data_IF_826232601426
#
_entry.id   IF_826232601426
#
_cell.length_a   1.000
_cell.length_b   1.000
_cell.length_c   1.000
_cell.angle_alpha   90.00
_cell.angle_beta   90.00
_cell.angle_gamma   90.00
#
_symmetry.space_group_name_H-M   'P 1'
#
loop_
_entity.id
_entity.type
_entity.pdbx_description
1 polymer ?
#
# COMPACT_ATOMS: atom_id res chain seq x y z
N UNK A 1 -21.55 -9.14 3.41
CA UNK A 1 -22.16 -7.78 2.25
C UNK A 1 -22.75 -9.00 1.32
N UNK A 2 -23.65 -8.36 0.35
CA UNK A 2 -23.68 -8.92 -1.02
C UNK A 2 -23.39 -7.80 -2.01
N UNK A 3 -23.09 -8.58 -3.14
CA UNK A 3 -23.05 -7.69 -4.38
C UNK A 3 -24.09 -7.64 -4.93
N UNK A 4 -24.77 -6.73 -5.56
CA UNK A 4 -26.10 -6.32 -6.24
C UNK A 4 -26.02 -6.07 -7.34
N UNK A 5 -25.03 -5.45 -7.64
CA UNK A 5 -24.72 -4.56 -8.98
C UNK A 5 -23.18 -4.62 -9.70
N UNK A 6 -22.82 -4.44 -10.92
CA UNK A 6 -21.51 -4.13 -11.35
C UNK A 6 -21.21 -3.36 -12.63
N UNK A 7 -20.34 -2.63 -12.57
CA UNK A 7 -20.00 -1.87 -13.72
C UNK A 7 -18.54 -3.12 -13.97
N UNK A 8 -18.51 -3.00 -15.17
CA UNK A 8 -17.07 -3.82 -15.43
C UNK A 8 -16.31 -2.64 -17.13
N UNK A 9 -15.53 -2.42 -16.59
CA UNK A 9 -14.58 -1.59 -18.07
C UNK A 9 -14.35 -2.40 -19.02
N UNK A 10 -13.55 -3.07 -18.80
CA UNK A 10 -12.69 -3.96 -19.89
C UNK A 10 -13.31 -5.09 -19.62
N UNK A 11 -13.41 -6.30 -20.73
CA UNK A 11 -14.45 -7.49 -20.35
C UNK A 11 -12.79 -8.28 -21.98
N UNK A 12 -11.77 -8.80 -21.46
CA UNK A 12 -10.68 -9.73 -22.08
C UNK A 12 -11.48 -10.95 -22.32
N UNK A 13 -10.63 -12.10 -22.75
CA UNK A 13 -11.10 -13.50 -22.81
C UNK A 13 -10.95 -14.06 -21.68
N UNK A 14 -11.40 -14.87 -21.01
CA UNK A 14 -11.43 -14.94 -19.86
C UNK A 14 -12.28 -14.31 -18.96
N UNK A 15 -13.08 -13.37 -19.26
CA UNK A 15 -13.15 -12.76 -17.87
C UNK A 15 -14.43 -13.11 -17.43
N UNK A 16 -14.65 -13.32 -16.27
CA UNK A 16 -15.59 -14.30 -15.35
C UNK A 16 -16.73 -13.47 -14.72
N UNK A 17 -16.59 -11.94 -15.51
CA UNK A 17 -18.12 -11.27 -15.02
C UNK A 17 -19.53 -11.71 -14.76
N UNK A 18 -19.70 -12.23 -15.97
CA UNK A 18 -20.54 -12.36 -16.89
C UNK A 18 -21.49 -14.04 -15.88
N UNK A 19 -20.21 -15.20 -15.68
CA UNK A 19 -20.53 -16.19 -14.88
C UNK A 19 -20.91 -16.13 -13.74
N UNK A 20 -19.74 -15.01 -12.87
CA UNK A 20 -19.87 -14.60 -11.39
C UNK A 20 -21.85 -14.02 -11.38
N UNK A 21 -21.84 -13.00 -12.02
CA UNK A 21 -23.07 -12.32 -12.09
C UNK A 21 -24.68 -13.42 -11.90
N UNK A 22 -24.17 -14.51 -12.91
CA UNK A 22 -25.51 -15.24 -12.89
C UNK A 22 -25.40 -16.62 -11.88
N UNK A 23 -24.12 -16.82 -10.95
CA UNK A 23 -23.93 -17.67 -10.19
C UNK A 23 -24.63 -16.76 -8.79
N UNK A 24 -24.09 -15.91 -8.61
CA UNK A 24 -24.94 -15.02 -7.31
C UNK A 24 -25.66 -14.01 -7.78
N UNK A 25 -26.06 -14.39 -8.83
CA UNK A 25 -27.98 -13.10 -9.18
C UNK A 25 -27.79 -11.88 -9.21
N UNK A 26 -26.63 -11.11 -9.42
CA UNK A 26 -26.61 -9.53 -9.70
C UNK A 26 -26.32 -9.32 -10.97
N UNK A 27 -26.78 -8.31 -11.16
CA UNK A 27 -26.95 -7.49 -12.83
C UNK A 27 -25.57 -6.70 -13.09
N UNK A 28 -25.17 -6.81 -14.68
CA UNK A 28 -23.90 -6.00 -14.71
C UNK A 28 -24.96 -4.61 -15.76
N UNK A 29 -24.22 -3.54 -15.44
CA UNK A 29 -24.44 -2.18 -16.17
C UNK A 29 -23.70 -2.03 -17.02
N UNK A 30 -24.24 -1.05 -17.82
CA UNK A 30 -23.08 -0.35 -19.16
C UNK A 30 -22.67 0.51 -18.61
N UNK A 31 -22.88 1.53 -17.29
CA UNK A 31 -22.22 2.52 -16.37
C UNK A 31 -21.93 2.58 -14.82
N UNK A 32 -21.48 3.26 -14.36
CA UNK A 32 -21.00 3.57 -12.90
C UNK A 32 -22.41 3.53 -12.80
N UNK A 33 -22.76 4.76 -12.83
CA UNK A 33 -24.68 5.33 -12.42
C UNK A 33 -25.37 4.41 -12.52
N UNK A 34 -25.89 3.52 -13.42
CA UNK A 34 -26.98 2.54 -14.05
C UNK A 34 -26.42 1.22 -12.83
N UNK A 35 -24.68 1.02 -12.57
CA UNK A 35 -24.67 -0.16 -11.67
C UNK A 35 -24.97 0.57 -9.88
N UNK A 36 -24.96 1.79 -9.93
CA UNK A 36 -25.14 2.72 -8.43
C UNK A 36 -26.48 2.71 -8.34
N UNK A 37 -27.58 2.99 -8.99
CA UNK A 37 -28.93 3.14 -9.25
C UNK A 37 -29.74 1.82 -9.28
N UNK A 38 -29.08 0.51 -9.43
CA UNK A 38 -29.28 -0.88 -9.74
C UNK A 38 -30.50 -0.40 -10.74
N UNK A 39 -29.83 0.03 -12.15
CA UNK A 39 -30.94 0.53 -13.00
C UNK A 39 -32.19 1.34 -12.96
N UNK A 40 -32.44 1.83 -11.62
CA UNK A 40 -33.20 2.83 -11.31
C UNK A 40 -32.91 3.88 -11.46
N UNK A 41 -33.76 4.89 -10.79
CA UNK A 41 -33.52 6.62 -11.10
C UNK A 41 -33.01 7.06 -10.12
N UNK A 42 -32.50 6.54 -8.72
CA UNK A 42 -32.06 6.84 -7.53
C UNK A 42 -30.73 5.73 -6.86
N UNK A 43 -29.84 6.71 -6.03
CA UNK A 43 -28.83 5.69 -5.47
C UNK A 43 -29.87 4.47 -5.20
N UNK A 44 -29.51 3.18 -5.16
CA UNK A 44 -29.87 1.89 -4.87
C UNK A 44 -29.02 0.82 -4.25
N UNK A 45 -27.96 1.32 -3.31
CA UNK A 45 -26.85 0.68 -2.82
C UNK A 45 -26.11 1.17 -1.29
N UNK A 46 -26.16 0.53 -0.42
CA UNK A 46 -25.30 0.72 0.69
C UNK A 46 -23.92 1.24 0.72
N UNK A 47 -23.10 0.73 -0.65
CA UNK A 47 -21.95 0.96 -0.31
C UNK A 47 -20.93 0.76 -1.26
N UNK A 48 -20.09 1.18 -2.05
CA UNK A 48 -19.31 0.66 -3.22
C UNK A 48 -17.95 -0.20 -2.61
N UNK A 49 -17.53 -0.75 -3.57
CA UNK A 49 -16.05 -1.49 -3.62
C UNK A 49 -15.57 -1.01 -4.95
N UNK A 50 -15.11 -0.20 -5.12
CA UNK A 50 -13.87 0.42 -6.38
C UNK A 50 -12.54 -0.16 -6.56
N UNK A 51 -12.64 -1.23 -7.64
CA UNK A 51 -11.45 -1.72 -7.89
C UNK A 51 -11.18 -1.47 -9.11
N UNK A 52 -9.51 -0.67 -9.23
CA UNK A 52 -8.89 -0.44 -11.03
C UNK A 52 -7.67 -1.09 -11.16
N UNK A 53 -7.79 -2.26 -11.48
CA UNK A 53 -6.98 -3.16 -11.72
C UNK A 53 -6.69 -4.11 -12.96
N UNK A 54 -6.01 -4.69 -12.98
CA UNK A 54 -5.50 -5.78 -14.31
C UNK A 54 -6.17 -5.27 -15.55
N UNK A 55 -6.69 -4.18 -15.60
CA UNK A 55 -7.11 -3.86 -17.55
C UNK A 55 -5.70 -3.10 -18.24
N UNK A 56 -6.16 -3.35 -19.60
CA UNK A 56 -5.46 -2.45 -20.14
C UNK A 56 -5.47 -0.53 -20.41
N UNK A 57 -4.46 0.04 -19.84
CA UNK A 57 -4.29 1.46 -19.76
C UNK A 57 -2.98 2.09 -19.75
N UNK A 58 -3.09 3.10 -20.51
CA UNK A 58 -1.95 3.69 -20.98
C UNK A 58 -0.73 3.76 -19.59
N UNK A 59 0.28 3.85 -19.80
CA UNK A 59 1.02 4.37 -18.97
C UNK A 59 1.94 5.85 -18.88
N UNK A 60 2.29 6.58 -17.94
CA UNK A 60 3.08 7.79 -17.94
C UNK A 60 4.41 7.83 -18.40
N UNK A 61 4.88 8.76 -18.22
CA UNK A 61 6.32 8.72 -18.09
C UNK A 61 7.04 8.49 -16.73
N UNK A 62 6.37 8.36 -15.82
CA UNK A 62 6.87 8.06 -14.71
C UNK A 62 7.22 6.30 -14.38
N UNK A 63 6.31 5.86 -15.44
CA UNK A 63 6.07 4.44 -15.87
C UNK A 63 4.62 3.62 -14.79
N UNK A 64 4.00 4.40 -14.47
CA UNK A 64 2.80 3.77 -13.80
C UNK A 64 1.47 3.81 -14.56
N UNK A 65 0.84 2.95 -14.15
CA UNK A 65 -0.64 2.55 -15.29
C UNK A 65 -1.26 3.13 -15.09
N UNK A 66 -2.22 3.68 -15.63
CA UNK A 66 -3.16 4.92 -15.80
C UNK A 66 -4.59 4.31 -15.60
N UNK A 67 -4.52 3.74 -13.89
CA UNK A 67 -5.91 3.09 -14.08
C UNK A 67 -6.34 4.21 -13.61
N UNK A 68 -7.82 3.90 -13.83
CA UNK A 68 -9.03 5.26 -13.88
C UNK A 68 -9.60 5.12 -12.65
N UNK A 69 -8.83 4.26 -11.61
CA UNK A 69 -9.60 4.87 -10.27
C UNK A 69 -10.31 6.33 -9.64
N UNK A 70 -9.70 7.35 -9.92
CA UNK A 70 -10.08 9.02 -9.74
C UNK A 70 -11.12 8.89 -10.95
N UNK A 71 -11.57 8.50 -12.10
CA UNK A 71 -12.59 8.47 -13.05
C UNK A 71 -13.86 8.04 -12.47
N UNK A 72 -13.05 7.05 -12.32
CA UNK A 72 -14.69 5.67 -11.58
C UNK A 72 -15.02 6.40 -10.01
N UNK A 73 -13.94 6.93 -9.10
CA UNK A 73 -14.64 7.34 -8.16
C UNK A 73 -15.29 8.91 -8.00
N UNK A 74 -14.91 9.50 -9.17
CA UNK A 74 -15.77 11.07 -9.73
C UNK A 74 -17.21 10.62 -10.16
N UNK A 75 -16.90 9.65 -10.98
CA UNK A 75 -18.62 8.96 -11.34
C UNK A 75 -19.43 9.12 -10.23
N UNK A 76 -19.24 8.19 -9.01
CA UNK A 76 -19.76 7.95 -7.82
C UNK A 76 -19.71 9.51 -6.87
N UNK A 77 -19.09 9.77 -7.36
CA UNK A 77 -19.35 11.41 -6.29
C UNK A 77 -20.49 12.16 -7.03
N UNK A 78 -20.17 12.19 -8.31
CA UNK A 78 -21.56 12.98 -8.87
C UNK A 78 -22.99 12.55 -8.94
N UNK A 79 -22.68 11.00 -9.01
CA UNK A 79 -23.70 10.19 -8.79
C UNK A 79 -24.75 10.68 -7.41
N UNK A 80 -23.68 10.60 -6.23
CA UNK A 80 -23.54 11.67 -4.61
C UNK A 80 -24.81 12.78 -5.10
N UNK A 81 -24.53 13.47 -5.93
CA UNK A 81 -24.25 14.79 -5.95
C UNK A 81 -26.05 14.72 -6.38
N UNK A 82 -26.37 14.14 -7.49
CA UNK A 82 -27.41 14.14 -8.12
C UNK A 82 -28.35 13.64 -7.45
N UNK A 83 -28.04 12.57 -6.61
CA UNK A 83 -29.25 12.22 -5.59
C UNK A 83 -29.33 12.55 -3.97
N UNK A 84 -28.36 13.17 -3.98
CA UNK A 84 -28.20 13.67 -2.78
C UNK A 84 -28.28 12.72 -1.31
N UNK A 85 -27.75 11.90 -1.80
CA UNK A 85 -26.72 10.40 -0.70
C UNK A 85 -26.00 9.71 -0.79
N UNK A 86 -24.92 9.86 0.03
CA UNK A 86 -23.63 9.49 -0.30
C UNK A 86 -23.59 7.99 0.55
N UNK A 87 -22.86 7.00 0.11
CA UNK A 87 -22.17 5.84 0.70
C UNK A 87 -21.18 5.69 1.06
N UNK A 88 -20.48 4.74 1.82
CA UNK A 88 -19.49 4.49 1.99
C UNK A 88 -18.52 3.73 0.42
N UNK A 89 -17.15 4.21 0.23
CA UNK A 89 -16.14 3.76 -0.85
C UNK A 89 -15.20 3.14 -0.29
N UNK A 90 -15.34 1.63 -0.33
CA UNK A 90 -13.42 1.02 -0.79
C UNK A 90 -12.80 1.48 -1.91
N UNK A 91 -11.87 1.58 -1.94
CA UNK A 91 -10.97 1.91 -3.24
C UNK A 91 -9.27 0.58 -3.21
N UNK A 92 -9.51 0.04 -3.87
CA UNK A 92 -8.33 -0.75 -3.92
C UNK A 92 -7.17 0.01 -4.49
N UNK A 93 -6.30 -0.18 -3.31
CA UNK A 93 -4.59 0.01 -3.93
C UNK A 93 -4.60 1.28 -2.96
N UNK A 94 -3.80 2.16 -3.73
CA UNK A 94 -3.83 3.92 -4.05
C UNK A 94 -4.73 4.52 -4.62
N UNK A 95 -4.97 5.50 -4.23
CA UNK A 95 -6.60 6.26 -4.13
C UNK A 95 -6.20 6.44 -5.91
N UNK A 96 -5.02 7.31 -6.27
CA UNK A 96 -4.71 7.66 -7.82
C UNK A 96 -3.02 7.51 -7.76
N UNK A 97 -2.58 7.39 -8.98
CA UNK A 97 -1.16 7.44 -9.76
C UNK A 97 -0.65 8.59 -9.85
N UNK A 98 -1.86 9.56 -9.04
CA UNK A 98 -1.62 11.29 -9.13
C UNK A 98 -1.96 11.93 -7.59
N UNK A 99 -1.30 12.44 -6.56
CA UNK A 99 -1.97 12.92 -5.77
C UNK A 99 -2.48 14.12 -5.57
N UNK A 100 -2.53 14.64 -6.35
CA UNK A 100 -3.68 15.90 -6.88
C UNK A 100 -4.85 15.51 -6.89
N UNK A 101 -4.96 14.51 -7.78
CA UNK A 101 -6.42 13.09 -8.22
C UNK A 101 -6.52 12.83 -6.62
N UNK A 102 -5.76 12.18 -6.21
CA UNK A 102 -6.00 11.08 -4.73
C UNK A 102 -6.22 12.29 -3.92
N UNK A 103 -5.95 13.54 -3.49
CA UNK A 103 -6.30 14.61 -2.79
C UNK A 103 -7.48 15.17 -3.24
N UNK A 104 -8.08 15.19 -4.35
CA UNK A 104 -9.50 15.31 -4.29
C UNK A 104 -10.53 14.41 -4.22
N UNK A 105 -9.97 13.23 -4.50
CA UNK A 105 -10.89 12.15 -4.07
C UNK A 105 -11.43 12.19 -2.44
N UNK A 106 -10.03 12.70 -1.56
CA UNK A 106 -10.70 12.55 0.07
C UNK A 106 -11.53 14.06 0.49
N UNK A 107 -10.83 15.03 -0.63
CA UNK A 107 -12.00 16.39 -0.57
C UNK A 107 -12.63 16.19 -0.57
N UNK A 108 -13.50 15.64 -1.83
CA UNK A 108 -15.06 15.01 -2.13
C UNK A 108 -15.87 13.82 -1.41
N UNK A 109 -14.47 13.30 -0.36
CA UNK A 109 -15.59 12.22 0.65
C UNK A 109 -15.78 13.21 1.68
N UNK A 110 -14.96 14.15 2.27
CA UNK A 110 -15.27 14.98 3.44
C UNK A 110 -16.49 16.46 3.58
N UNK A 111 -16.22 16.91 1.71
CA UNK A 111 -17.38 17.70 1.23
C UNK A 111 -18.68 16.69 1.54
N UNK A 112 -18.86 15.63 0.94
CA UNK A 112 -20.51 14.97 1.13
C UNK A 112 -20.10 13.85 2.45
N UNK A 113 -19.35 14.28 3.05
CA UNK A 113 -19.81 13.72 4.35
C UNK A 113 -20.08 11.64 4.31
N UNK A 114 -18.96 11.33 3.38
CA UNK A 114 -19.32 9.66 3.34
C UNK A 114 -17.92 8.91 3.64
N UNK A 115 -17.56 7.77 4.46
CA UNK A 115 -16.41 7.21 4.86
C UNK A 115 -15.38 6.52 3.06
N UNK A 116 -14.18 7.07 3.33
CA UNK A 116 -13.49 5.97 2.28
C UNK A 116 -12.60 5.26 3.28
N UNK A 117 -12.17 3.88 2.85
CA UNK A 117 -11.06 3.08 3.03
C UNK A 117 -10.08 2.83 2.35
N UNK A 118 -9.29 3.03 1.86
CA UNK A 118 -8.08 2.86 1.06
C UNK A 118 -6.83 2.04 1.21
N UNK A 119 -6.36 1.72 0.48
CA UNK A 119 -5.27 0.66 0.67
C UNK A 119 -5.05 -0.88 0.59
N UNK A 120 -3.93 -1.41 0.27
CA UNK A 120 -4.15 -2.85 -0.16
C UNK A 120 -3.86 -3.85 1.30
N UNK A 121 -3.38 -5.18 1.25
CA UNK A 121 -4.19 -6.07 2.14
C UNK A 121 -2.66 -6.56 3.02
N UNK A 122 -1.49 -6.09 2.90
CA UNK A 122 -0.08 -5.85 3.59
C UNK A 122 -0.73 -5.14 4.56
N UNK A 123 -0.94 -3.60 5.02
CA UNK A 123 -1.19 -3.36 6.71
C UNK A 123 -2.15 -4.50 7.41
N UNK A 124 -3.07 -5.01 6.70
CA UNK A 124 -4.35 -5.59 7.68
C UNK A 124 -3.93 -7.30 7.24
N UNK A 125 -2.54 -7.98 6.65
CA UNK A 125 -2.30 -9.25 7.01
C UNK A 125 -2.01 -9.79 8.07
N UNK A 126 -1.43 -10.52 8.40
CA UNK A 126 -0.77 -11.70 9.21
C UNK A 126 0.48 -10.98 9.26
N UNK A 127 1.31 -10.94 10.77
CA UNK A 127 2.42 -10.35 11.46
C UNK A 127 3.24 -11.37 11.91
N UNK A 128 4.44 -11.79 11.58
CA UNK A 128 5.41 -12.82 12.22
C UNK A 128 6.48 -12.45 12.43
N UNK A 129 7.22 -12.39 13.91
CA UNK A 129 6.31 -12.77 14.59
C UNK A 129 5.30 -11.34 15.07
N UNK A 130 4.12 -11.55 15.63
CA UNK A 130 2.93 -10.44 16.04
C UNK A 130 3.66 -9.30 16.84
N UNK A 131 3.88 -8.01 15.64
CA UNK A 131 4.52 -7.04 16.32
C UNK A 131 3.48 -6.06 16.49
N UNK A 132 3.41 -5.42 17.36
CA UNK A 132 2.65 -3.68 17.53
C UNK A 132 3.62 -2.91 18.25
N UNK A 133 3.73 -1.98 17.65
CA UNK A 133 4.39 -0.94 17.96
C UNK A 133 3.26 -0.28 19.15
N UNK A 134 3.62 0.52 20.01
CA UNK A 134 3.09 0.94 20.86
C UNK A 134 2.56 2.54 20.27
N UNK A 135 1.49 3.07 20.60
CA UNK A 135 0.93 4.37 20.17
C UNK A 135 2.27 5.45 20.68
N UNK A 136 2.42 6.46 19.88
CA UNK A 136 3.39 7.30 20.46
C UNK A 136 4.87 7.18 21.05
N UNK A 137 5.05 5.70 20.26
CA UNK A 137 6.77 5.02 21.03
C UNK A 137 7.72 5.94 19.84
N UNK A 138 8.97 6.50 20.29
CA UNK A 138 9.75 7.36 19.75
C UNK A 138 10.76 6.39 19.33
N UNK A 139 10.71 5.77 17.55
CA UNK A 139 11.17 5.64 16.56
C UNK A 139 12.51 6.16 16.18
N UNK A 140 13.35 5.65 16.25
CA UNK A 140 14.92 5.98 15.92
C UNK A 140 14.97 6.27 14.08
N UNK A 141 14.87 5.08 13.86
CA UNK A 141 15.25 4.70 12.10
C UNK A 141 14.17 3.28 12.22
N UNK A 142 13.84 3.29 10.84
CA UNK A 142 13.18 2.12 9.93
C UNK A 142 13.33 2.14 9.03
N UNK A 143 13.52 0.94 8.43
CA UNK A 143 13.61 -0.04 6.86
C UNK A 143 12.76 -1.16 6.84
N UNK A 144 11.93 -1.08 5.23
CA UNK A 144 11.50 -2.42 5.29
C UNK A 144 12.21 -2.80 3.89
N UNK A 145 11.83 -4.02 3.99
CA UNK A 145 12.27 -4.77 2.41
C UNK A 145 11.30 -5.48 1.70
N UNK A 146 11.06 -4.63 0.47
CA UNK A 146 10.24 -5.25 -0.33
C UNK A 146 10.31 -6.12 -1.73
N UNK A 147 9.85 -6.86 -2.63
CA UNK A 147 9.53 -7.85 -3.88
C UNK A 147 8.85 -6.77 -4.59
N UNK A 148 9.34 -7.75 -5.81
CA UNK A 148 7.72 -7.58 -6.83
C UNK A 148 8.35 -5.98 -8.19
N UNK A 149 7.66 -5.95 -8.93
CA UNK A 149 7.65 -4.76 -10.13
C UNK A 149 7.80 -3.42 -9.25
N UNK A 150 8.12 -2.51 -10.37
CA UNK A 150 8.00 -0.98 -9.25
C UNK A 150 6.74 -0.56 -9.75
N UNK A 151 6.48 0.76 -9.25
CA UNK A 151 4.84 0.93 -8.97
C UNK A 151 4.14 0.24 -7.98
N UNK A 152 3.29 -0.78 -8.71
CA UNK A 152 2.14 -1.04 -7.88
C UNK A 152 3.14 -2.24 -6.18
N UNK A 153 4.21 -2.72 -6.55
CA UNK A 153 4.83 -3.29 -5.21
C UNK A 153 5.37 -2.46 -4.36
N UNK A 154 6.20 -1.18 -5.28
CA UNK A 154 6.84 -0.58 -4.22
C UNK A 154 5.40 -0.22 -3.60
N UNK A 155 3.92 0.44 -3.87
CA UNK A 155 3.00 1.11 -2.98
C UNK A 155 2.92 0.16 -2.10
N UNK A 156 2.82 -1.20 -2.03
CA UNK A 156 2.45 -2.10 -1.07
C UNK A 156 3.17 -2.05 -0.11
N UNK A 157 5.22 -1.88 -0.05
CA UNK A 157 5.94 -2.05 0.84
C UNK A 157 5.70 -0.35 1.01
N UNK A 158 5.90 0.41 0.91
CA UNK A 158 5.52 1.69 1.42
C UNK A 158 4.27 1.89 2.65
N UNK A 159 3.14 1.35 2.00
CA UNK A 159 1.99 1.29 2.94
C UNK A 159 1.86 0.30 3.90
N UNK A 160 2.64 -0.77 3.87
CA UNK A 160 2.77 -1.67 5.09
C UNK A 160 3.92 -0.83 6.11
N UNK A 161 5.30 -0.48 5.46
CA UNK A 161 6.12 0.42 6.26
C UNK A 161 5.42 1.73 6.83
N UNK A 162 4.66 2.22 6.52
CA UNK A 162 3.66 3.97 6.48
C UNK A 162 2.71 3.33 7.90
N UNK A 163 1.79 2.02 7.69
CA UNK A 163 1.06 1.37 8.90
C UNK A 163 2.06 0.90 10.49
N UNK A 164 3.35 0.97 10.13
CA UNK A 164 4.44 0.97 11.13
C UNK A 164 4.58 2.10 12.10
N UNK A 165 5.32 3.02 10.90
CA UNK A 165 5.70 4.38 11.54
C UNK A 165 4.99 5.57 11.89
N UNK A 166 3.62 5.22 11.35
CA UNK A 166 2.71 6.50 11.88
C UNK A 166 2.33 6.03 13.54
N UNK A 167 2.62 4.97 13.82
CA UNK A 167 1.97 5.32 15.72
C UNK A 167 3.52 5.79 16.13
N UNK A 168 4.92 6.48 15.46
CA UNK A 168 5.63 7.17 16.12
C UNK A 168 4.60 8.17 17.23
N UNK A 169 5.49 8.53 18.24
CA UNK A 169 5.33 10.26 18.94
C UNK A 169 4.88 11.23 17.93
N UNK A 170 3.42 11.59 18.51
CA UNK A 170 3.11 12.55 17.69
C UNK A 170 2.26 12.32 16.24
N UNK A 171 2.14 11.44 15.70
CA UNK A 171 1.50 10.80 14.90
C UNK A 171 2.07 10.87 13.30
N UNK A 172 1.50 11.31 12.41
CA UNK A 172 2.18 11.25 10.82
C UNK A 172 1.95 12.89 10.89
N UNK A 173 2.86 13.43 10.42
CA UNK A 173 3.43 14.88 10.10
C UNK A 173 3.20 15.46 8.56
N UNK A 174 3.46 14.72 7.75
CA UNK A 174 4.09 14.70 6.18
C UNK A 174 5.05 14.38 6.19
N UNK A 175 5.39 14.25 4.58
CA UNK A 175 6.95 13.91 4.42
C UNK A 175 7.67 15.25 4.17
N UNK A 176 8.81 15.69 4.58
CA UNK A 176 9.62 16.58 3.84
C UNK A 176 10.59 16.60 2.76
N UNK A 177 10.68 15.28 2.11
CA UNK A 177 11.66 14.78 0.80
C UNK A 177 11.98 13.74 0.84
N UNK A 178 11.75 13.16 -0.53
CA UNK A 178 12.07 11.90 -1.03
C UNK A 178 13.51 11.64 -1.47
N UNK A 179 13.85 11.02 -2.00
CA UNK A 179 14.71 9.89 -2.97
C UNK A 179 14.83 8.40 -3.53
N UNK A 180 14.90 8.29 -4.79
CA UNK A 180 14.75 7.08 -5.22
C UNK A 180 16.27 6.71 -6.07
N UNK A 181 16.67 6.29 -5.08
CA UNK A 181 18.23 5.48 -6.15
C UNK A 181 18.26 3.71 -6.40
N UNK A 182 19.09 3.70 -7.79
CA UNK A 182 19.03 2.18 -7.55
C UNK A 182 20.65 1.37 -8.34
N UNK A 183 20.21 0.42 -8.60
CA UNK A 183 21.88 -0.52 -8.90
C UNK A 183 22.38 -0.05 -7.70
N UNK A 184 24.14 0.13 -8.03
CA UNK A 184 25.64 0.48 -7.47
C UNK A 184 25.28 0.86 -6.31
N UNK A 185 24.83 2.82 -6.72
CA UNK A 185 24.66 3.20 -5.95
C UNK A 185 23.62 2.88 -4.21
N UNK A 186 22.64 2.00 -4.40
CA UNK A 186 22.16 1.85 -3.22
C UNK A 186 22.44 0.97 -2.41
N UNK A 187 24.20 -0.29 -2.73
CA UNK A 187 24.85 -0.79 -2.12
C UNK A 187 25.80 0.55 -1.53
N UNK A 188 26.34 0.90 -2.69
CA UNK A 188 27.05 2.12 -1.58
C UNK A 188 26.53 2.70 -0.71
N UNK A 189 25.26 3.38 -0.59
CA UNK A 189 24.43 4.25 0.47
C UNK A 189 24.74 3.07 2.04
N UNK A 190 24.44 2.01 1.45
CA UNK A 190 24.66 1.49 2.98
C UNK A 190 25.95 1.25 3.51
N UNK A 191 27.31 1.13 2.85
CA UNK A 191 28.42 1.50 2.87
C UNK A 191 29.09 2.48 3.69
N UNK A 192 27.91 3.69 2.78
CA UNK A 192 28.10 5.05 3.55
C UNK A 192 27.47 5.36 4.75
N UNK A 193 26.18 4.46 5.60
CA UNK A 193 25.56 4.14 6.18
C UNK A 193 23.94 4.59 6.05
N UNK A 194 23.45 5.48 4.89
CA UNK A 194 22.46 6.01 4.81
C UNK A 194 21.45 5.21 4.85
N UNK A 195 21.20 3.88 4.88
CA UNK A 195 20.55 3.07 5.43
C UNK A 195 21.68 2.13 6.06
N UNK A 196 20.57 1.51 7.43
CA UNK A 196 21.14 0.74 8.14
C UNK A 196 21.35 -0.73 7.78
N UNK A 197 22.43 -1.41 7.95
CA UNK A 197 22.86 -2.62 8.24
C UNK A 197 22.12 -3.37 9.01
N UNK A 198 22.25 -3.29 9.92
CA UNK A 198 21.42 -3.89 11.39
C UNK A 198 20.13 -3.71 11.07
N UNK A 199 19.67 -3.03 10.87
CA UNK A 199 17.90 -2.85 10.19
C UNK A 199 17.49 -3.92 9.33
N UNK A 200 18.56 -3.92 8.20
CA UNK A 200 18.81 -5.05 7.11
C UNK A 200 18.58 -6.17 7.50
N UNK A 201 19.40 -6.96 8.69
CA UNK A 201 19.88 -7.87 9.19
C UNK A 201 18.48 -8.19 9.91
N UNK A 202 18.00 -7.20 10.76
CA UNK A 202 16.70 -7.92 11.33
C UNK A 202 15.43 -7.90 10.47
N UNK A 203 14.89 -6.85 9.58
CA UNK A 203 13.80 -7.49 8.55
C UNK A 203 14.08 -9.01 7.72
N UNK A 204 15.44 -9.29 7.31
CA UNK A 204 15.69 -10.50 6.47
C UNK A 204 15.38 -11.62 7.22
N UNK A 205 15.69 -11.44 8.75
CA UNK A 205 15.75 -12.48 9.87
C UNK A 205 14.15 -13.24 9.93
N UNK A 206 13.26 -12.37 9.70
CA UNK A 206 12.03 -12.83 9.67
C UNK A 206 11.47 -13.19 8.56
N UNK A 207 12.15 -13.42 7.51
CA UNK A 207 11.74 -13.85 5.87
C UNK A 207 11.63 -15.41 6.26
N UNK A 208 10.80 -16.37 6.04
CA UNK A 208 10.82 -17.46 5.16
C UNK A 208 11.04 -17.90 3.95
N UNK A 209 10.95 -16.87 3.24
CA UNK A 209 10.99 -17.53 1.65
C UNK A 209 12.52 -16.96 1.14
N UNK A 210 13.60 -17.34 1.63
CA UNK A 210 14.69 -16.60 1.25
C UNK A 210 15.26 -17.97 -0.49
N UNK A 211 15.22 -16.98 -1.40
CA UNK A 211 15.81 -17.06 -2.53
C UNK A 211 17.34 -17.85 -2.39
N UNK A 212 17.71 -18.28 -3.53
CA UNK A 212 19.35 -18.63 -3.97
C UNK A 212 19.54 -20.30 -3.64
N UNK A 213 20.65 -20.23 -2.88
CA UNK A 213 21.02 -21.51 -2.20
C UNK A 213 20.19 -22.44 -1.64
N UNK A 214 19.24 -21.77 -0.71
CA UNK A 214 18.16 -22.01 -0.09
C UNK A 214 17.11 -22.37 -0.86
N UNK A 215 16.51 -21.85 -2.36
CA UNK A 215 15.87 -22.59 -2.89
C UNK A 215 16.57 -23.92 -3.69
N UNK A 216 17.32 -23.81 -4.33
CA UNK A 216 18.30 -24.43 -5.22
C UNK A 216 18.61 -25.98 -3.80
N UNK A 217 19.01 -25.78 -2.84
CA UNK A 217 19.49 -27.73 -2.40
C UNK A 217 18.55 -27.37 -0.99
N UNK A 218 18.09 -26.41 -0.69
CA UNK A 218 17.83 -26.24 1.16
C UNK A 218 18.47 -25.67 2.27
N UNK A 219 19.87 -25.72 2.16
CA UNK A 219 21.04 -25.20 2.72
C UNK A 219 20.38 -24.02 2.94
N UNK A 220 20.58 -23.29 4.45
CA UNK A 220 20.69 -22.25 5.29
C UNK A 220 21.94 -21.07 4.46
N UNK A 221 21.33 -19.93 4.07
CA UNK A 221 22.63 -19.24 3.63
C UNK A 221 22.83 -17.90 4.69
N UNK A 222 23.63 -17.17 4.72
CA UNK A 222 23.97 -16.23 5.42
C UNK A 222 24.02 -15.23 4.03
N UNK A 223 22.34 -14.00 4.01
CA UNK A 223 22.62 -13.59 2.62
C UNK A 223 23.27 -12.13 2.79
N UNK A 224 23.71 -11.83 4.10
CA UNK A 224 24.33 -10.53 4.30
C UNK A 224 25.94 -10.96 4.39
N UNK A 225 26.19 -11.78 5.23
CA UNK A 225 27.74 -12.52 5.70
C UNK A 225 28.62 -12.51 4.14
N UNK A 226 28.27 -13.05 3.71
CA UNK A 226 28.69 -13.98 2.85
C UNK A 226 29.05 -13.69 1.46
N UNK A 227 27.91 -12.43 1.28
CA UNK A 227 27.70 -11.57 -0.06
C UNK A 227 26.80 -11.87 -1.21
N UNK A 228 26.02 -13.04 -0.69
CA UNK A 228 25.17 -13.95 -1.68
C UNK A 228 23.90 -12.53 -1.82
N UNK A 229 23.62 -11.83 -0.83
CA UNK A 229 22.47 -10.81 -1.41
C UNK A 229 22.86 -10.00 -2.31
N UNK A 230 24.18 -9.67 -2.61
CA UNK A 230 24.32 -8.32 -3.59
C UNK A 230 24.63 -9.56 -5.16
N UNK A 231 24.80 -10.83 -5.29
CA UNK A 231 24.88 -11.45 -6.07
C UNK A 231 23.44 -11.97 -6.56
N UNK A 232 23.02 -11.75 -5.55
CA UNK A 232 21.13 -12.39 -6.15
C UNK A 232 20.48 -11.17 -6.62
N UNK A 233 20.59 -10.22 -5.54
CA UNK A 233 19.46 -8.78 -6.29
C UNK A 233 20.61 -8.03 -7.29
N UNK A 234 20.22 -8.17 -8.07
CA UNK A 234 21.19 -7.45 -9.59
C UNK A 234 20.82 -5.84 -9.87
N UNK A 235 19.68 -5.75 -9.28
CA UNK A 235 18.48 -4.31 -9.83
C UNK A 235 17.88 -4.04 -8.29
N UNK A 236 18.69 -3.62 -7.01
CA UNK A 236 17.88 -2.89 -5.71
C UNK A 236 17.63 -1.50 -6.13
N UNK A 237 16.88 -1.12 -5.15
CA UNK A 237 16.30 -0.20 -5.52
C UNK A 237 16.13 0.57 -3.51
N UNK A 238 16.56 2.05 -3.62
CA UNK A 238 16.30 2.46 -2.42
C UNK A 238 15.79 3.43 -2.03
N UNK A 239 14.39 3.67 -1.67
CA UNK A 239 13.59 4.56 -1.13
C UNK A 239 13.79 5.32 0.33
N UNK A 240 14.36 6.64 0.43
CA UNK A 240 14.61 7.16 1.34
C UNK A 240 13.78 8.30 1.53
N UNK A 241 13.30 8.57 2.66
CA UNK A 241 12.17 9.36 3.51
C UNK A 241 12.75 9.90 4.01
N UNK A 242 12.12 11.34 4.43
CA UNK A 242 12.62 12.13 5.40
C UNK A 242 10.79 12.73 5.80
N UNK A 243 10.47 12.79 7.16
CA UNK A 243 9.57 12.89 7.46
C UNK A 243 9.92 14.76 8.25
N UNK A 244 8.43 14.95 8.06
CA UNK A 244 8.72 16.84 8.73
C UNK A 244 8.96 17.01 10.47
N UNK A 245 9.01 15.92 10.93
CA UNK A 245 9.32 15.65 12.37
C UNK A 245 10.56 15.41 12.66
N UNK A 246 11.54 15.19 11.34
CA UNK A 246 12.89 14.56 11.30
C UNK A 246 12.97 13.32 11.41
N UNK A 247 12.07 12.27 11.74
CA UNK A 247 12.16 10.85 11.21
C UNK A 247 12.60 10.62 9.50
N UNK A 248 13.69 9.43 9.60
CA UNK A 248 13.90 9.33 8.57
C UNK A 248 13.53 7.41 8.51
N UNK A 249 13.18 6.97 6.94
CA UNK A 249 13.31 5.63 7.14
C UNK A 249 13.45 5.16 5.92
N UNK A 250 13.99 3.98 5.35
CA UNK A 250 14.00 3.61 4.00
C UNK A 250 13.15 2.07 3.73
N UNK A 251 12.61 2.34 2.32
CA UNK A 251 12.34 1.13 1.82
C UNK A 251 13.15 0.76 0.90
N UNK A 252 13.86 -0.58 0.85
CA UNK A 252 14.61 -1.39 0.22
C UNK A 252 13.75 -2.80 -1.38
N UNK A 253 14.07 -2.27 -1.95
CA UNK A 253 13.21 -3.01 -3.10
C UNK A 253 14.53 -4.27 -3.50
N UNK A 254 14.75 -5.50 -3.20
CA UNK A 254 15.89 -6.67 -2.61
C UNK A 254 14.87 -7.71 -3.58
N UNK A 255 15.12 -7.51 -4.43
CA UNK A 255 14.35 -8.57 -5.72
C UNK A 255 15.11 -9.76 -5.85
N UNK A 256 15.01 -11.40 -5.86
CA UNK A 256 15.80 -11.95 -6.03
C UNK A 256 16.44 -12.42 -4.37
N UNK A 257 16.12 -12.13 -3.45
CA UNK A 257 16.74 -12.54 -2.08
C UNK A 257 15.99 -13.35 -1.31
N UNK A 258 14.72 -12.40 -1.53
CA UNK A 258 13.44 -13.25 -0.50
C UNK A 258 12.26 -13.49 -1.66
N UNK A 259 11.00 -13.68 -1.51
CA UNK A 259 9.50 -13.42 -1.65
C UNK A 259 8.94 -12.82 -0.89
N UNK A 260 9.42 -12.04 0.29
CA UNK A 260 8.39 -11.78 1.16
C UNK A 260 8.52 -10.13 1.44
N UNK A 261 7.62 -9.57 2.77
CA UNK A 261 8.13 -8.22 3.19
C UNK A 261 8.13 -8.00 4.46
N UNK A 262 9.28 -7.48 4.50
CA UNK A 262 9.89 -7.93 5.94
C UNK A 262 10.30 -6.41 6.49
N UNK A 263 9.91 -5.94 7.77
CA UNK A 263 9.99 -4.37 8.29
C UNK A 263 10.55 -4.18 9.85
N UNK A 264 11.47 -3.93 10.12
CA UNK A 264 12.72 -3.71 10.89
C UNK A 264 12.64 -2.18 11.69
N UNK A 265 13.03 -1.98 12.67
CA UNK A 265 12.54 -0.18 13.01
C UNK A 265 13.52 -0.31 14.57
N UNK A 266 14.23 0.39 14.52
CA UNK A 266 15.56 0.81 16.30
C UNK A 266 13.91 1.61 17.05
N UNK A 267 13.88 1.46 18.18
CA UNK A 267 12.61 2.04 18.94
C UNK A 267 14.09 2.50 19.83
N UNK A 268 13.67 4.01 20.05
CA UNK A 268 14.57 4.84 21.61
C UNK A 268 15.08 3.76 22.70
N UNK A 269 15.91 3.54 23.04
CA UNK A 269 16.32 3.06 23.95
C UNK A 269 16.19 1.23 24.40
N UNK A 270 15.75 0.81 23.26
CA UNK A 270 15.55 -0.69 22.68
C UNK A 270 17.07 -1.10 22.37
N UNK A 271 17.84 -2.20 23.13
CA UNK A 271 18.85 -2.93 22.76
C UNK A 271 18.84 -3.56 21.62
N UNK A 272 17.91 -3.91 21.17
CA UNK A 272 17.65 -4.67 19.53
C UNK A 272 16.95 -3.92 18.66
N UNK A 273 17.11 -4.17 17.51
CA UNK A 273 15.86 -3.96 16.33
C UNK A 273 14.23 -4.64 16.49
N UNK A 274 13.24 -4.32 16.78
CA UNK A 274 12.27 -4.76 16.38
C UNK A 274 12.44 -5.20 14.66
N UNK A 275 11.75 -6.21 14.74
CA UNK A 275 11.67 -6.79 13.33
C UNK A 275 10.03 -7.68 13.26
N UNK A 276 9.26 -8.04 11.91
CA UNK A 276 8.34 -8.73 11.53
C UNK A 276 8.44 -8.45 10.39
N UNK A 277 7.40 -10.18 9.71
CA UNK A 277 7.02 -10.43 8.10
C UNK A 277 5.83 -9.75 8.17
N UNK A 278 5.72 -9.02 7.36
CA UNK A 278 3.86 -8.90 6.71
C UNK A 278 3.48 -10.50 5.83
N UNK A 279 3.16 -11.18 6.65
CA UNK A 279 2.89 -12.43 6.38
C UNK A 279 2.02 -12.46 4.93
N UNK A 280 2.19 -12.97 3.75
CA UNK A 280 1.20 -13.58 2.46
C UNK A 280 1.18 -15.10 2.41
N UNK A 281 -0.07 -15.35 2.78
CA UNK A 281 -0.73 -16.85 2.75
C UNK A 281 0.25 -17.40 1.71
N UNK A 282 0.50 -18.45 1.35
CA UNK A 282 0.60 -19.24 -0.15
C UNK A 282 -0.75 -19.96 -0.64
N UNK A 283 -0.41 -19.78 -2.27
CA UNK A 283 -1.71 -20.15 -2.58
C UNK A 283 -1.68 -21.69 -2.56
N UNK A 284 -3.51 -22.43 -2.17
CA UNK A 284 -4.53 -21.71 -2.68
C UNK A 284 -5.33 -20.74 -2.08
N UNK A 285 -4.76 -20.41 -0.85
CA UNK A 285 -5.08 -19.86 0.58
C UNK A 285 -4.82 -18.51 0.64
N UNK A 286 -5.43 -17.53 -0.10
CA UNK A 286 -5.49 -16.07 -0.09
C UNK A 286 -5.82 -15.37 0.96
N UNK A 287 -5.45 -15.76 2.32
CA UNK A 287 -6.60 -14.75 3.84
C UNK A 287 -6.01 -13.98 3.69
N UNK A 288 -4.92 -13.17 3.28
CA UNK A 288 -4.63 -11.90 3.31
C UNK A 288 -5.81 -11.09 2.66
N UNK A 289 -6.40 -11.41 1.57
CA UNK A 289 -7.42 -11.14 1.04
C UNK A 289 -8.68 -10.49 1.76
N UNK A 290 -8.86 -11.78 2.32
CA UNK A 290 -10.29 -12.31 3.27
C UNK A 290 -9.86 -10.77 4.54
N UNK A 291 -8.70 -10.74 5.25
CA UNK A 291 -8.59 -9.70 6.23
C UNK A 291 -8.68 -8.59 5.71
N UNK A 292 -8.34 -8.19 4.19
CA UNK A 292 -9.11 -7.14 4.02
C UNK A 292 -10.69 -6.71 3.86
N UNK A 293 -11.43 -8.00 3.39
CA UNK A 293 -12.72 -7.58 2.87
C UNK A 293 -13.22 -7.49 4.34
N UNK A 294 -12.67 -8.06 5.46
CA UNK A 294 -13.34 -7.79 7.00
C UNK A 294 -12.93 -6.54 7.04
N UNK A 295 -12.20 -5.37 6.67
CA UNK A 295 -12.33 -4.63 6.92
C UNK A 295 -13.00 -3.70 6.36
N UNK A 296 -13.42 -3.96 4.95
CA UNK A 296 -14.25 -3.41 4.21
C UNK A 296 -15.28 -3.40 4.93
N UNK A 297 -15.90 -4.60 5.12
CA UNK A 297 -16.79 -5.00 6.02
C UNK A 297 -17.52 -4.15 7.60
N UNK A 298 -16.49 -4.27 8.05
CA UNK A 298 -16.43 -3.11 9.03
C UNK A 298 -16.76 -1.27 9.19
N UNK A 299 -15.85 -1.05 7.85
CA UNK A 299 -16.53 0.31 7.63
C UNK A 299 -17.54 0.42 7.15
N UNK A 300 -18.36 -0.90 6.30
CA UNK A 300 -19.39 -0.99 5.68
C UNK A 300 -21.04 -0.84 6.64
N UNK A 301 -20.69 -1.84 7.75
CA UNK A 301 -21.64 -2.10 8.75
C UNK A 301 -21.93 -0.67 10.18
N UNK A 302 -20.05 -0.13 10.19
CA UNK A 302 -19.98 0.96 11.35
C UNK A 302 -20.72 2.20 10.47
N UNK A 303 -20.29 2.07 9.46
CA UNK A 303 -20.24 4.09 8.57
C UNK A 303 -18.58 4.45 9.05
N UNK A 304 -17.64 3.98 9.70
CA UNK A 304 -16.35 4.30 9.91
C UNK A 304 -15.41 3.53 9.30
N UNK A 305 -14.11 4.32 8.25
CA UNK A 305 -13.53 3.64 8.25
C UNK A 305 -12.79 3.19 9.50
N UNK A 306 -11.94 1.94 9.50
CA UNK A 306 -11.12 1.66 10.44
C UNK A 306 -9.71 1.61 10.97
N UNK A 307 -9.22 2.31 9.54
CA UNK A 307 -7.92 3.37 9.64
C UNK A 307 -7.81 4.47 8.56
N UNK A 308 -7.55 5.29 8.72
CA UNK A 308 -7.09 6.58 7.82
C UNK A 308 -6.88 6.52 6.48
N UNK A 309 -7.72 7.35 5.72
CA UNK A 309 -7.39 7.24 4.25
C UNK A 309 -6.13 8.11 3.80
N UNK A 310 -6.05 9.11 5.01
CA UNK A 310 -5.11 10.14 4.65
C UNK A 310 -3.37 8.87 4.90
N UNK A 311 -3.54 7.75 5.40
CA UNK A 311 -2.17 6.92 5.03
C UNK A 311 -1.55 7.43 3.66
N UNK A 312 -3.12 6.42 3.19
CA UNK A 312 -3.01 5.97 1.33
C UNK A 312 -2.65 6.98 0.90
N UNK A 313 -3.03 8.50 0.99
CA UNK A 313 -2.76 9.57 0.53
C UNK A 313 -1.58 9.93 0.41
N UNK A 314 -0.92 9.89 1.46
CA UNK A 314 0.45 9.89 2.24
C UNK A 314 1.44 9.26 0.92
N UNK A 315 1.03 7.50 1.17
CA UNK A 315 2.13 6.88 0.63
C UNK A 315 1.97 6.94 -1.30
N UNK A 316 0.36 7.34 -1.69
CA UNK A 316 0.73 7.51 -2.94
C UNK A 316 1.04 8.95 -3.62
N UNK A 317 1.36 9.69 -2.85
CA UNK A 317 2.23 10.87 -2.55
C UNK A 317 3.52 10.73 -2.81
N UNK A 318 3.99 9.85 -1.72
CA UNK A 318 5.34 9.77 -1.47
C UNK A 318 6.13 8.56 -2.64
N UNK A 319 5.11 7.48 -3.28
CA UNK A 319 5.43 6.87 -4.51
C UNK A 319 5.73 7.96 -5.85
N UNK A 320 5.02 8.49 -6.12
CA UNK A 320 4.72 9.52 -6.83
C UNK A 320 5.85 10.48 -6.94
N UNK A 321 6.18 10.63 -6.07
CA UNK A 321 7.57 11.99 -5.76
C UNK A 321 8.93 11.17 -5.40
N UNK A 322 8.81 9.75 -5.38
CA UNK A 322 10.33 8.82 -5.01
C UNK A 322 10.36 8.68 -7.28
N UNK A 323 9.39 8.18 -7.37
CA UNK A 323 9.30 8.14 -9.77
C UNK A 323 9.80 9.33 -9.81
N UNK A 324 8.84 10.34 -9.50
CA UNK A 324 9.71 11.45 -10.48
C UNK A 324 11.38 11.70 -10.00
N UNK A 325 11.94 11.76 -8.67
CA UNK A 325 12.92 11.19 -8.64
C UNK A 325 13.70 10.74 -9.46
N UNK A 326 13.36 9.71 -9.18
CA UNK A 326 14.16 8.40 -10.82
C UNK A 326 14.00 9.09 -11.86
N UNK A 327 13.05 9.76 -12.50
CA UNK A 327 13.05 10.74 -13.72
C UNK A 327 13.78 11.51 -13.74
N UNK A 328 14.10 12.25 -12.56
CA UNK A 328 14.86 13.68 -12.58
C UNK A 328 16.49 13.39 -12.13
N UNK A 329 16.82 12.15 -12.72
CA UNK A 329 18.34 11.62 -12.45
C UNK A 329 18.93 11.91 -11.22
N UNK A 330 17.22 10.22 -10.00
CA UNK A 330 17.58 10.45 -8.47
C UNK A 330 17.71 11.56 -7.64
N UNK A 331 17.28 12.74 -8.44
CA UNK A 331 17.47 13.95 -7.15
C UNK A 331 16.54 13.84 -6.23
N UNK A 332 17.58 14.38 -4.93
CA UNK A 332 16.22 14.78 -3.52
C UNK A 332 15.51 15.76 -3.81
N UNK A 333 14.12 15.12 -3.98
CA UNK A 333 12.98 16.08 -4.15
C UNK A 333 12.09 16.31 -2.47
N UNK A 334 12.57 17.84 -2.72
CA UNK A 334 11.19 18.28 -1.22
C UNK A 334 9.65 18.66 -1.98
N UNK A 335 9.21 18.05 -0.92
CA UNK A 335 7.58 17.42 -0.82
C UNK A 335 6.48 18.31 0.03
N UNK A 336 6.71 19.77 0.15
CA UNK A 336 5.73 20.37 0.51
C UNK A 336 4.74 20.19 0.14
N UNK A 337 3.58 19.60 -0.71
CA UNK A 337 2.86 18.62 -1.19
C UNK A 337 2.33 17.81 0.13
N UNK A 338 3.05 17.61 0.37
CA UNK A 338 2.86 15.94 1.30
C UNK A 338 2.54 16.20 2.84
N UNK A 339 2.14 17.30 3.42
CA UNK A 339 1.86 17.97 4.04
C UNK A 339 0.67 17.35 4.68
N UNK A 340 0.40 15.61 4.82
CA UNK A 340 -0.56 15.35 5.35
C UNK A 340 -0.55 14.25 6.65
N UNK A 341 -1.32 15.44 7.68
CA UNK A 341 -1.32 15.20 9.00
C UNK A 341 -2.41 14.29 9.39
N UNK A 342 -2.15 13.11 10.14
CA UNK A 342 -3.22 11.98 10.99
C UNK A 342 -2.67 11.24 12.20
N UNK A 343 -3.33 10.69 12.73
CA UNK A 343 -3.51 9.67 13.58
C UNK A 343 -3.59 8.13 13.52
N UNK A 344 -2.95 7.44 13.65
CA UNK A 344 -3.09 6.12 13.58
C UNK A 344 -4.02 5.81 14.66
N UNK A 345 -4.58 4.35 13.98
CA UNK A 345 -5.84 3.56 14.65
C UNK A 345 -5.23 3.06 16.00
N UNK A 346 -6.28 3.35 17.15
CA UNK A 346 -5.67 3.14 18.59
C UNK A 346 -5.50 1.76 18.75
N UNK A 347 -5.74 0.80 17.83
CA UNK A 347 -5.37 -0.68 17.37
C UNK A 347 -5.00 -0.66 16.55
N UNK A 348 -3.94 -1.63 15.99
CA UNK A 348 -3.00 -2.03 15.03
C UNK A 348 -4.53 -2.76 14.29
N UNK A 349 -4.15 -2.40 13.07
CA UNK A 349 -6.11 -3.35 12.52
C UNK A 349 -5.01 -4.63 11.50
N UNK A 350 -3.98 -4.97 11.74
CA UNK A 350 -3.55 -6.78 11.29
C UNK A 350 -4.03 -7.78 11.69
N UNK A 351 -3.95 -8.99 10.89
CA UNK A 351 -4.65 -9.72 11.82
C UNK A 351 -4.48 -10.56 12.94
N UNK A 352 -5.38 -11.06 13.71
CA UNK A 352 -4.80 -11.78 14.96
C UNK A 352 -5.81 -12.91 15.22
N UNK A 353 -5.45 -13.73 15.92
CA UNK A 353 -6.16 -15.26 16.59
C UNK A 353 -7.32 -14.43 16.96
#
# INVERSE_FOLDING_TARGET
>A
MKVVSLYVDQRPEGDQSADRAREFGFSIYPTIAEALRCGGDKLAVDAVLLIGEHGDYPKNELGQILYPRYEFFKECVKVFEEDGRSVPIYNDKHLSYCFAKAKEMLDDARRLGFPVLAGSSLPVTWRLPDVELPLDCEIESALMVGVGGSDAMDYHALEAMQCMVERRKGGETGVRAVQLIEGDEVWKAGEDGRWSKELLEAALSCSDTPCGLTEVDGRTQDLLGSGELKKLVTKPAAYFIEYNDGFGATLLMLNGAVKDYCFAAQLKGGPIPISTQFFLTPTPNVTYSACLVAKIEEMIITGSAPFPAERTLLVSGVLESCLTSRLRDHQRLLTPHLRVEYRAPTQSQHARD
#
